data_IF_262853393977
#
_entry.id   IF_262853393977
#
_cell.length_a   1.000
_cell.length_b   1.000
_cell.length_c   1.000
_cell.angle_alpha   90.00
_cell.angle_beta   90.00
_cell.angle_gamma   90.00
#
_symmetry.space_group_name_H-M   'P 1'
#
loop_
_entity.id
_entity.type
_entity.pdbx_description
1 polymer ?
#
# COMPACT_ATOMS: atom_id res chain seq x y z
N UNK A 1 -28.11 -64.69 38.92
CA UNK A 1 -27.51 -64.76 37.60
C UNK A 1 -27.09 -63.75 37.42
N UNK A 2 -25.65 -63.47 37.24
CA UNK A 2 -24.78 -62.35 36.83
C UNK A 2 -25.17 -61.74 35.48
N UNK A 3 -25.41 -60.57 35.23
CA UNK A 3 -25.40 -59.79 34.27
C UNK A 3 -23.91 -58.62 33.88
N UNK A 4 -23.25 -59.60 33.11
CA UNK A 4 -21.98 -58.76 32.93
C UNK A 4 -22.24 -58.14 31.53
N UNK A 5 -21.69 -56.80 31.85
CA UNK A 5 -21.84 -56.06 30.67
C UNK A 5 -20.67 -55.72 29.85
N UNK A 6 -20.27 -55.95 28.83
CA UNK A 6 -19.12 -55.37 28.45
C UNK A 6 -18.28 -54.07 28.52
N UNK A 7 -17.69 -53.17 28.86
CA UNK A 7 -16.93 -52.08 28.70
C UNK A 7 -16.13 -52.03 27.98
N UNK A 8 -16.73 -51.16 26.44
CA UNK A 8 -16.15 -50.98 25.35
C UNK A 8 -15.25 -49.21 25.39
N UNK A 9 -13.79 -49.63 25.83
CA UNK A 9 -13.31 -48.63 25.84
C UNK A 9 -12.69 -48.54 24.32
N UNK A 10 -13.38 -47.05 24.08
CA UNK A 10 -13.28 -46.30 22.67
C UNK A 10 -11.69 -45.63 23.28
N UNK A 11 -10.58 -46.11 22.61
CA UNK A 11 -9.36 -44.70 22.44
C UNK A 11 -9.62 -44.02 21.30
N UNK A 12 -9.78 -42.64 21.44
CA UNK A 12 -10.43 -41.62 20.90
C UNK A 12 -8.57 -41.19 20.53
N UNK A 13 -8.24 -41.58 19.14
CA UNK A 13 -6.84 -41.04 18.88
C UNK A 13 -6.96 -39.08 18.39
N UNK A 14 -6.79 -38.57 19.93
CA UNK A 14 -6.28 -37.43 19.20
C UNK A 14 -5.19 -36.88 18.51
N UNK A 15 -5.68 -36.62 16.98
CA UNK A 15 -4.60 -35.97 16.05
C UNK A 15 -4.35 -35.00 16.77
N UNK A 16 -3.32 -34.04 16.73
CA UNK A 16 -3.05 -32.50 17.24
C UNK A 16 -4.16 -32.11 16.45
N UNK A 17 -4.83 -31.12 16.48
CA UNK A 17 -5.30 -30.05 15.73
C UNK A 17 -4.23 -29.37 15.33
N UNK A 18 -3.61 -29.59 14.05
CA UNK A 18 -2.40 -28.97 13.31
C UNK A 18 -3.28 -27.46 12.90
N UNK A 19 -3.34 -26.95 14.07
CA UNK A 19 -4.07 -25.25 14.19
C UNK A 19 -3.26 -24.34 13.12
N UNK A 20 -3.69 -23.96 12.18
CA UNK A 20 -3.15 -22.88 10.70
C UNK A 20 -2.32 -21.98 12.15
N UNK A 21 -0.98 -22.40 11.59
CA UNK A 21 -0.22 -21.28 11.40
C UNK A 21 -0.65 -20.44 10.75
N UNK A 22 -0.98 -18.86 11.35
CA UNK A 22 -1.04 -18.02 10.48
C UNK A 22 0.11 -17.66 10.10
N UNK A 23 0.98 -17.96 8.92
CA UNK A 23 1.98 -17.68 8.45
C UNK A 23 1.82 -16.48 8.41
N UNK A 24 2.74 -15.99 9.76
CA UNK A 24 2.97 -14.47 10.12
C UNK A 24 3.69 -13.77 8.57
N UNK A 25 3.26 -13.29 7.29
CA UNK A 25 3.41 -13.01 6.34
C UNK A 25 5.14 -11.84 6.56
N UNK A 26 6.42 -12.71 6.01
CA UNK A 26 7.57 -11.75 6.42
C UNK A 26 7.61 -10.36 5.32
N UNK A 27 7.22 -9.59 5.73
CA UNK A 27 7.63 -8.38 5.38
C UNK A 27 9.18 -7.86 5.14
N UNK A 28 9.37 -7.49 3.09
CA UNK A 28 10.28 -7.42 2.82
C UNK A 28 10.76 -5.79 2.94
N UNK A 29 11.70 -4.90 3.75
CA UNK A 29 11.77 -3.89 3.32
C UNK A 29 12.11 -3.46 1.58
N UNK A 30 10.99 -2.36 1.28
CA UNK A 30 11.45 -2.10 0.16
C UNK A 30 12.36 -0.60 -0.27
N UNK A 31 12.61 -0.44 0.74
CA UNK A 31 13.70 1.17 1.18
C UNK A 31 14.73 0.63 2.17
N UNK A 32 15.79 0.90 1.99
CA UNK A 32 16.81 0.30 2.82
C UNK A 32 17.36 1.39 3.82
N UNK A 33 16.84 2.43 3.96
CA UNK A 33 16.90 3.37 5.04
C UNK A 33 18.76 4.48 4.27
N UNK A 34 19.29 3.80 3.44
CA UNK A 34 20.57 4.24 3.10
C UNK A 34 20.63 5.10 1.91
N UNK A 35 20.21 4.45 1.30
CA UNK A 35 20.19 5.05 -0.77
C UNK A 35 19.18 5.09 -1.10
N UNK A 36 18.93 5.02 -2.74
CA UNK A 36 17.77 4.49 -3.71
C UNK A 36 18.07 3.29 -4.00
N UNK A 37 19.02 2.48 -3.60
CA UNK A 37 19.51 1.38 -4.48
C UNK A 37 18.07 0.02 -4.58
N UNK A 38 17.71 -0.39 -6.04
CA UNK A 38 16.55 -1.31 -5.70
C UNK A 38 15.59 -0.04 -6.31
N UNK A 39 15.66 1.58 -6.68
CA UNK A 39 14.69 2.57 -7.16
C UNK A 39 15.23 3.19 -8.31
N UNK A 40 14.78 3.46 -9.23
CA UNK A 40 14.56 4.03 -10.54
C UNK A 40 14.00 5.32 -10.71
N UNK A 41 14.74 6.76 -10.64
CA UNK A 41 13.92 8.32 -10.70
C UNK A 41 13.47 8.31 -12.26
N UNK A 42 12.11 8.35 -12.45
CA UNK A 42 11.24 9.17 -12.96
C UNK A 42 10.86 9.89 -13.52
N UNK A 43 11.49 10.86 -14.48
CA UNK A 43 10.68 12.63 -14.49
C UNK A 43 11.89 13.54 -13.66
N UNK A 44 12.35 12.90 -12.59
CA UNK A 44 12.74 14.18 -11.94
C UNK A 44 14.46 14.26 -11.83
N UNK A 45 14.75 15.33 -10.89
CA UNK A 45 16.26 15.69 -10.84
C UNK A 45 16.86 14.84 -9.79
N UNK A 46 18.41 14.98 -10.15
CA UNK A 46 19.11 14.50 -8.87
C UNK A 46 18.59 14.98 -7.63
N UNK A 47 18.01 16.38 -7.37
CA UNK A 47 17.48 16.78 -6.21
C UNK A 47 16.41 16.20 -5.95
N UNK A 48 15.43 16.06 -6.36
CA UNK A 48 14.35 15.71 -6.20
C UNK A 48 14.02 14.52 -4.89
N UNK A 49 14.48 13.44 -4.73
CA UNK A 49 14.54 12.61 -3.49
C UNK A 49 16.23 12.47 -3.13
N UNK A 50 16.01 12.63 -1.58
CA UNK A 50 16.98 12.68 -0.89
C UNK A 50 16.55 11.76 0.43
N UNK A 51 17.98 10.55 0.97
CA UNK A 51 17.92 10.14 1.67
C UNK A 51 18.11 10.76 2.77
N UNK A 52 17.74 11.17 3.78
CA UNK A 52 18.53 12.24 5.23
C UNK A 52 17.56 11.11 6.34
N UNK A 53 18.24 10.80 7.29
CA UNK A 53 17.96 10.30 8.76
C UNK A 53 17.46 8.88 8.61
N UNK A 54 17.21 8.28 8.05
CA UNK A 54 17.15 6.92 7.33
C UNK A 54 15.20 7.45 6.62
N UNK A 55 15.60 8.60 6.36
CA UNK A 55 14.35 8.17 5.80
C UNK A 55 13.69 8.58 3.92
N UNK A 56 13.09 8.74 3.43
CA UNK A 56 13.28 9.18 1.88
C UNK A 56 12.06 10.20 1.99
N UNK A 57 12.75 11.65 1.41
CA UNK A 57 12.00 13.13 1.40
C UNK A 57 12.58 13.21 -0.11
N UNK A 58 10.99 13.44 -0.39
CA UNK A 58 10.87 14.46 -1.68
C UNK A 58 10.93 15.79 -2.05
N UNK A 59 11.13 16.53 -2.51
CA UNK A 59 10.63 17.88 -2.88
C UNK A 59 9.89 18.68 -4.21
N UNK A 60 9.19 17.04 -4.72
CA UNK A 60 8.02 17.63 -5.55
C UNK A 60 8.38 18.12 -6.99
N UNK A 61 9.88 18.87 -7.08
CA UNK A 61 10.02 19.69 -7.91
C UNK A 61 11.28 18.78 -8.55
N UNK A 62 11.29 18.43 -9.83
CA UNK A 62 10.20 18.55 -10.68
C UNK A 62 9.30 17.68 -10.18
N UNK A 63 7.90 17.89 -10.87
CA UNK A 63 7.14 16.60 -10.66
C UNK A 63 7.09 15.58 -11.58
N UNK A 64 7.43 13.90 -10.75
CA UNK A 64 7.46 12.82 -11.20
C UNK A 64 7.13 11.79 -9.97
N UNK A 65 8.18 10.53 -10.36
CA UNK A 65 7.95 9.63 -9.20
C UNK A 65 9.21 8.91 -9.18
N UNK A 66 9.57 7.91 -8.14
CA UNK A 66 10.00 6.58 -7.77
C UNK A 66 10.00 5.83 -8.10
N UNK A 67 10.23 4.37 -8.38
CA UNK A 67 9.52 3.14 -8.99
C UNK A 67 10.62 2.13 -8.33
N UNK A 68 9.97 1.11 -7.95
CA UNK A 68 10.85 -0.34 -7.61
C UNK A 68 11.58 -0.22 -8.97
N UNK A 69 13.18 -0.88 -9.13
CA UNK A 69 13.41 -1.91 -10.17
C UNK A 69 12.75 -3.32 -10.57
N UNK A 70 12.09 -3.47 -10.06
CA UNK A 70 11.65 -5.08 -9.85
C UNK A 70 10.04 -4.84 -9.85
N UNK A 71 9.27 -5.48 -10.58
CA UNK A 71 7.88 -5.79 -10.82
C UNK A 71 7.01 -6.78 -9.77
N UNK A 72 5.98 -5.92 -9.08
CA UNK A 72 5.62 -6.91 -7.99
C UNK A 72 3.67 -6.94 -8.60
N UNK A 73 3.39 -8.21 -8.44
CA UNK A 73 1.79 -8.64 -9.37
C UNK A 73 1.27 -8.67 -7.81
N UNK A 74 1.22 -9.51 -7.08
CA UNK A 74 0.39 -10.15 -5.53
C UNK A 74 1.13 -9.75 -4.28
N UNK A 75 0.90 -8.42 -3.63
CA UNK A 75 1.83 -8.35 -2.52
C UNK A 75 0.74 -7.71 -1.17
N UNK A 76 1.02 -7.78 -0.15
CA UNK A 76 0.83 -6.72 1.05
C UNK A 76 1.89 -5.48 1.28
N UNK A 77 1.78 -4.80 0.99
CA UNK A 77 2.09 -3.04 1.18
C UNK A 77 1.71 -2.06 2.34
N UNK A 78 3.16 -2.23 3.30
CA UNK A 78 2.64 -1.51 4.73
C UNK A 78 3.88 -0.40 4.52
N UNK A 79 3.34 1.55 4.79
CA UNK A 79 4.42 1.95 4.68
C UNK A 79 3.56 3.11 5.66
N UNK A 80 4.60 4.06 5.86
CA UNK A 80 3.86 5.33 6.82
C UNK A 80 4.77 6.61 6.04
N UNK A 81 3.76 7.31 5.59
CA UNK A 81 4.14 8.75 5.19
C UNK A 81 4.18 9.96 6.02
N UNK A 82 4.27 11.12 5.42
CA UNK A 82 4.06 12.54 6.31
C UNK A 82 4.58 13.59 5.16
N UNK A 83 3.42 14.67 4.89
CA UNK A 83 3.51 15.15 4.61
C UNK A 83 3.82 16.68 5.59
N UNK A 84 5.16 17.64 5.51
CA UNK A 84 5.86 18.54 6.34
C UNK A 84 4.75 19.96 6.25
N UNK A 85 4.51 20.59 5.04
CA UNK A 85 3.28 21.66 4.79
C UNK A 85 2.03 21.32 4.23
N UNK A 86 1.32 21.79 5.22
CA UNK A 86 -0.55 22.03 4.85
C UNK A 86 -0.91 21.64 3.06
N UNK A 87 -1.63 21.53 2.99
CA UNK A 87 -2.25 20.88 1.59
C UNK A 87 -1.31 20.14 0.72
N UNK A 88 -0.32 19.52 1.26
CA UNK A 88 0.64 18.53 0.14
C UNK A 88 -0.30 17.37 -0.61
N UNK A 89 0.13 17.24 -1.43
CA UNK A 89 -0.90 16.16 -2.23
C UNK A 89 0.67 15.28 -3.17
N UNK A 90 0.40 13.50 -2.75
CA UNK A 90 1.11 12.59 -3.28
C UNK A 90 0.39 11.49 -3.79
N UNK A 91 1.27 10.44 -4.02
CA UNK A 91 0.70 9.23 -4.26
C UNK A 91 1.21 8.11 -4.37
N UNK A 92 0.68 7.16 -4.07
CA UNK A 92 1.30 5.76 -3.91
C UNK A 92 1.36 4.63 -5.39
N UNK A 93 1.80 4.77 -6.44
CA UNK A 93 1.73 3.89 -7.76
C UNK A 93 1.84 2.72 -7.58
N UNK A 94 0.53 1.84 -7.74
CA UNK A 94 0.47 0.58 -8.07
C UNK A 94 0.10 -0.10 -8.97
N UNK A 95 0.64 -1.64 -9.71
CA UNK A 95 0.03 -2.20 -11.04
C UNK A 95 0.83 -0.95 -11.97
N UNK A 96 1.81 -0.09 -11.72
CA UNK A 96 1.85 0.62 -13.37
C UNK A 96 3.06 0.37 -13.99
N UNK A 97 2.66 0.97 -15.54
CA UNK A 97 3.34 0.41 -16.74
C UNK A 97 4.88 0.94 -16.26
N UNK A 98 5.85 -0.02 -17.32
CA UNK A 98 7.09 0.29 -17.77
C UNK A 98 7.63 2.20 -18.18
N UNK A 99 6.61 2.64 -18.41
CA UNK A 99 6.76 3.97 -18.66
C UNK A 99 5.69 5.17 -18.65
N UNK A 100 5.87 6.39 -18.39
CA UNK A 100 4.66 6.99 -18.34
C UNK A 100 3.82 7.11 -19.07
N UNK A 101 2.33 7.67 -18.96
CA UNK A 101 1.62 7.62 -19.98
C UNK A 101 1.74 9.03 -20.65
N UNK A 102 1.59 9.02 -21.91
CA UNK A 102 1.82 10.42 -22.97
C UNK A 102 1.38 11.58 -22.47
N UNK A 103 2.19 12.55 -22.45
CA UNK A 103 2.21 14.31 -21.96
C UNK A 103 1.98 14.27 -20.59
N UNK A 104 1.78 12.96 -20.03
CA UNK A 104 1.83 13.44 -17.80
C UNK A 104 3.19 12.40 -17.35
N UNK A 105 3.67 13.66 -16.47
CA UNK A 105 4.79 12.71 -15.94
C UNK A 105 4.69 11.28 -14.97
N UNK A 106 3.39 10.68 -15.20
CA UNK A 106 3.09 9.69 -13.69
C UNK A 106 2.97 8.58 -15.31
N UNK A 107 3.30 7.53 -14.43
CA UNK A 107 2.62 5.77 -15.35
C UNK A 107 1.35 5.90 -15.41
N UNK A 108 0.40 5.05 -16.29
CA UNK A 108 -0.67 4.37 -15.71
C UNK A 108 -0.79 3.47 -14.93
N UNK A 109 -1.58 3.34 -13.73
CA UNK A 109 -1.39 3.26 -12.43
C UNK A 109 -2.85 3.16 -12.00
N UNK A 110 -2.92 2.25 -11.00
CA UNK A 110 -3.50 2.34 -9.84
C UNK A 110 -3.15 3.24 -8.56
N UNK A 111 -3.50 4.65 -8.32
CA UNK A 111 -3.06 5.62 -7.31
C UNK A 111 -3.77 5.10 -5.94
N UNK A 112 -2.66 5.10 -4.80
CA UNK A 112 -3.45 4.68 -3.47
C UNK A 112 -2.99 6.38 -3.05
N UNK A 113 -3.66 7.44 -2.73
CA UNK A 113 -3.96 8.78 -2.47
C UNK A 113 -2.77 8.97 -0.94
N UNK A 114 -1.88 10.12 -1.00
CA UNK A 114 -1.54 10.40 0.07
C UNK A 114 -1.66 12.00 -0.14
N UNK A 115 -2.56 12.37 1.01
CA UNK A 115 -3.21 13.96 1.14
C UNK A 115 -3.19 14.36 2.25
N UNK A 116 -2.53 15.46 2.34
CA UNK A 116 -2.88 15.86 3.96
C UNK A 116 -3.93 16.58 4.51
N UNK A 117 -4.46 17.35 5.18
CA UNK A 117 -5.80 17.22 5.56
C UNK A 117 -6.24 18.68 5.63
N UNK A 118 -5.29 19.26 5.26
CA UNK A 118 -5.64 20.65 4.72
C UNK A 118 -6.51 20.71 3.39
N UNK A 119 -6.11 19.81 2.64
CA UNK A 119 -6.27 19.61 1.36
C UNK A 119 -8.04 19.39 1.31
N UNK A 120 -8.18 18.57 2.63
CA UNK A 120 -10.18 18.56 2.91
C UNK A 120 -10.22 17.03 2.39
N UNK A 121 -11.82 16.83 2.59
CA UNK A 121 -12.39 15.54 2.73
C UNK A 121 -13.77 16.15 2.04
N UNK A 122 -13.57 15.32 0.76
CA UNK A 122 -15.05 15.76 -0.20
C UNK A 122 -16.14 14.26 -0.29
N UNK A 123 -16.98 13.94 -1.16
CA UNK A 123 -17.59 12.82 -1.05
C UNK A 123 -16.65 11.99 -2.12
N UNK A 124 -15.69 12.84 -3.35
CA UNK A 124 -15.04 12.41 -4.06
C UNK A 124 -13.13 11.67 -4.06
N UNK A 125 -13.12 12.43 -2.85
CA UNK A 125 -12.09 11.95 -2.12
C UNK A 125 -11.75 12.03 -0.57
N UNK A 126 -10.75 11.23 -0.34
CA UNK A 126 -10.47 11.38 1.09
C UNK A 126 -9.13 11.97 1.30
N UNK A 127 -8.73 11.82 2.81
CA UNK A 127 -7.28 12.30 2.99
C UNK A 127 -6.64 11.15 3.68
N UNK A 128 -7.26 9.93 3.25
CA UNK A 128 -7.06 8.74 4.44
C UNK A 128 -6.36 7.48 3.51
N UNK A 129 -6.07 7.67 2.06
CA UNK A 129 -5.82 6.32 1.03
C UNK A 129 -6.65 5.66 0.39
N UNK A 130 -7.75 6.86 0.17
CA UNK A 130 -8.39 6.24 -1.39
C UNK A 130 -7.73 5.74 -2.35
N UNK A 131 -8.63 4.50 -3.08
CA UNK A 131 -7.92 4.28 -4.39
C UNK A 131 -8.43 4.40 -5.65
N UNK A 132 -7.53 4.85 -6.34
CA UNK A 132 -8.26 4.97 -7.90
C UNK A 132 -7.30 4.85 -9.48
N UNK A 133 -8.22 4.03 -10.44
CA UNK A 133 -6.97 4.24 -11.46
C UNK A 133 -7.14 5.56 -11.93
N UNK A 134 -5.57 6.07 -12.88
CA UNK A 134 -5.30 7.07 -13.30
C UNK A 134 -4.60 6.69 -15.18
N UNK A 135 -4.58 7.74 -15.71
CA UNK A 135 -3.90 7.63 -17.37
C UNK A 135 -4.76 6.08 -18.37
N UNK A 136 -5.77 5.89 -17.93
CA UNK A 136 -6.60 4.79 -18.94
C UNK A 136 -6.24 3.43 -18.37
N UNK A 137 -5.84 3.18 -16.65
CA UNK A 137 -5.83 1.80 -16.01
C UNK A 137 -7.58 1.92 -15.79
N UNK A 138 -8.05 0.73 -15.23
CA UNK A 138 -8.97 0.36 -14.98
C UNK A 138 -9.26 -0.66 -13.97
N UNK A 139 -9.99 -0.01 -12.92
CA UNK A 139 -10.13 -1.26 -11.60
C UNK A 139 -11.53 -1.22 -11.33
N UNK A 140 -11.94 -2.79 -10.53
CA UNK A 140 -13.17 -2.65 -9.96
C UNK A 140 -13.26 -2.27 -8.34
N UNK A 141 -13.53 -1.62 -8.21
CA UNK A 141 -13.83 -1.05 -6.88
C UNK A 141 -14.36 -1.97 -5.44
N UNK A 142 -14.23 -2.78 -4.36
CA UNK A 142 -15.00 -3.39 -3.80
C UNK A 142 -15.66 -2.32 -2.92
N UNK A 143 -15.76 -1.33 -2.54
CA UNK A 143 -16.09 -0.08 -1.29
C UNK A 143 -16.13 1.17 -2.00
N UNK A 144 -16.23 1.10 -3.30
CA UNK A 144 -16.75 2.35 -4.07
C UNK A 144 -18.15 3.50 -3.82
N UNK A 145 -18.23 4.29 -3.97
CA UNK A 145 -19.41 5.21 -4.22
C UNK A 145 -19.87 5.77 -5.32
N UNK A 146 -20.11 4.30 -6.68
CA UNK A 146 -20.65 4.92 -7.95
C UNK A 146 -19.40 5.11 -8.46
N UNK A 147 -18.57 4.59 -9.33
CA UNK A 147 -17.43 5.02 -9.97
C UNK A 147 -16.18 3.85 -9.88
N UNK A 148 -15.11 4.72 -10.57
CA UNK A 148 -13.78 3.15 -10.03
C UNK A 148 -12.48 3.79 -8.80
N UNK A 149 -13.43 4.54 -7.92
CA UNK A 149 -12.51 4.63 -6.77
C UNK A 149 -13.08 4.12 -5.68
N UNK A 150 -12.47 3.55 -4.81
CA UNK A 150 -12.57 2.89 -3.90
C UNK A 150 -11.98 3.59 -2.49
N UNK A 151 -12.66 3.52 -1.47
CA UNK A 151 -12.36 4.16 -0.11
C UNK A 151 -11.56 3.61 0.97
N UNK A 152 -11.12 3.97 1.61
CA UNK A 152 -10.41 3.57 3.02
C UNK A 152 -11.37 3.25 3.76
N UNK A 153 -11.53 1.82 4.53
CA UNK A 153 -11.76 1.22 5.24
C UNK A 153 -11.69 1.39 7.03
N UNK A 154 -10.30 2.25 7.19
CA UNK A 154 -10.18 3.16 8.26
C UNK A 154 -9.29 4.38 8.13
N UNK A 155 -9.49 5.15 8.66
CA UNK A 155 -8.99 6.60 9.33
C UNK A 155 -7.82 6.83 9.78
N UNK A 156 -6.63 6.32 9.29
CA UNK A 156 -5.72 6.50 9.65
C UNK A 156 -4.54 7.82 9.81
N UNK A 157 -4.88 8.64 8.63
CA UNK A 157 -4.03 9.63 8.27
C UNK A 157 -4.17 10.81 9.28
N UNK A 158 -3.08 11.82 9.79
CA UNK A 158 -3.19 12.84 10.48
C UNK A 158 -2.64 14.28 9.54
N UNK A 159 -2.95 15.32 10.28
CA UNK A 159 -2.80 16.27 9.16
C UNK A 159 -0.71 16.66 9.19
N UNK A 160 -0.55 17.50 8.79
CA UNK A 160 0.84 17.83 8.33
C UNK A 160 1.02 18.53 9.62
N UNK A 161 2.31 18.44 10.63
CA UNK A 161 3.98 17.49 10.07
C UNK A 161 3.77 15.80 10.93
N UNK A 162 2.59 15.77 11.37
CA UNK A 162 1.97 14.11 12.21
C UNK A 162 2.70 13.43 11.19
#
# INVERSE_FOLDING_TARGET
>A
MRNLVPLLLLTACVFPDEGERQATADFRPLFNGVNLDGWVPVNTAPSTWIVRDGLLHCTGKPIGELRTDRMYQNFVLELEWRHLDPGGNAGVFVWADDITAVGVPFHRSVEVQVLDHAYGNTRSHTTHGDIFPIHGAVMTPVNGRGGSRAFPTELHSKPSPE
#
